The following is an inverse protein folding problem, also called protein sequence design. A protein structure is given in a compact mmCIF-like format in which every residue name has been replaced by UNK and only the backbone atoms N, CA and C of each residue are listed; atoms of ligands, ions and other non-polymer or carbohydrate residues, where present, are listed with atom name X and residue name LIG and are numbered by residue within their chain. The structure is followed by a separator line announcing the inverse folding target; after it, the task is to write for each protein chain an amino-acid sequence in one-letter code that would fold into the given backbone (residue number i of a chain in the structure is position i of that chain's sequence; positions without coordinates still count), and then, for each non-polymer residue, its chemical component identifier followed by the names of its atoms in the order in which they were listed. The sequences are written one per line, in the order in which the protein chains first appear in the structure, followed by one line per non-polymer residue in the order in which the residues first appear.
data_IF_716181376164
#
_entry.id   IF_716181376164
#
_cell.length_a   1.000
_cell.length_b   1.000
_cell.length_c   1.000
_cell.angle_alpha   90.00
_cell.angle_beta   90.00
_cell.angle_gamma   90.00
#
_symmetry.space_group_name_H-M   'P 1'
#
loop_
_entity.id
_entity.type
_entity.pdbx_description
1 polymer ?
#
# COMPACT_ATOMS: atom_id res chain seq x y z
N UNK A 1 42.35 -34.97 -12.65
CA UNK A 1 40.85 -34.80 -13.59
C UNK A 1 40.14 -33.80 -12.58
N UNK A 2 40.06 -32.21 -12.84
CA UNK A 2 39.36 -31.52 -11.95
C UNK A 2 38.41 -30.85 -12.48
N UNK A 3 36.99 -30.60 -12.53
CA UNK A 3 36.46 -29.32 -12.71
C UNK A 3 35.49 -29.41 -11.63
N UNK A 4 36.25 -28.77 -10.19
CA UNK A 4 34.62 -28.07 -9.43
C UNK A 4 34.03 -27.05 -10.06
N UNK A 5 33.29 -27.60 -10.71
CA UNK A 5 32.22 -26.45 -11.18
C UNK A 5 31.33 -25.67 -9.80
N UNK A 6 32.04 -24.28 -9.67
CA UNK A 6 31.63 -23.31 -9.51
C UNK A 6 30.02 -23.07 -9.29
N UNK A 7 29.95 -22.55 -7.79
CA UNK A 7 29.21 -22.08 -6.99
C UNK A 7 27.68 -21.55 -7.62
N UNK A 8 26.52 -22.50 -7.85
CA UNK A 8 25.36 -21.88 -7.75
C UNK A 8 25.16 -20.21 -6.30
N UNK A 9 25.55 -19.53 -6.59
CA UNK A 9 25.42 -18.09 -5.79
C UNK A 9 24.31 -17.87 -6.72
N UNK A 10 22.75 -18.46 -5.86
CA UNK A 10 21.58 -18.07 -6.72
C UNK A 10 21.78 -16.39 -6.14
N UNK A 11 22.32 -15.63 -6.94
CA UNK A 11 22.17 -14.33 -6.60
C UNK A 11 20.43 -13.73 -6.98
N UNK A 12 20.10 -13.02 -5.64
CA UNK A 12 18.28 -12.90 -5.53
C UNK A 12 18.31 -12.65 -7.22
N UNK A 13 17.14 -13.65 -7.50
CA UNK A 13 16.01 -13.69 -8.61
C UNK A 13 15.75 -12.32 -7.86
N UNK A 14 15.78 -11.04 -8.83
CA UNK A 14 15.03 -10.32 -8.65
C UNK A 14 13.81 -10.27 -9.37
N UNK A 15 13.16 -10.50 -7.83
CA UNK A 15 11.48 -11.09 -7.67
C UNK A 15 11.26 -10.18 -8.00
N UNK A 16 10.41 -9.42 -9.21
CA UNK A 16 9.56 -8.30 -9.38
C UNK A 16 8.85 -8.41 -8.21
N UNK A 17 8.22 -6.89 -7.66
CA UNK A 17 7.92 -7.04 -6.27
C UNK A 17 7.11 -8.17 -6.23
N UNK A 18 7.83 -9.20 -4.64
CA UNK A 18 7.22 -9.69 -4.31
C UNK A 18 5.28 -9.61 -3.93
N UNK A 19 4.81 -10.88 -4.83
CA UNK A 19 3.26 -10.80 -5.34
C UNK A 19 2.58 -10.14 -4.10
N UNK A 20 1.80 -8.86 -4.01
CA UNK A 20 1.91 -7.99 -3.23
C UNK A 20 0.99 -8.96 -1.97
N UNK A 21 1.02 -8.59 -0.58
CA UNK A 21 0.39 -8.97 0.02
C UNK A 21 -0.34 -7.77 0.44
N UNK A 22 -1.83 -8.34 0.83
CA UNK A 22 -2.96 -7.16 0.98
C UNK A 22 -3.39 -7.01 2.44
N UNK A 23 -3.83 -6.00 2.80
CA UNK A 23 -3.91 -5.53 3.81
C UNK A 23 -5.82 -4.71 3.77
N UNK A 24 -6.45 -4.89 4.73
CA UNK A 24 -7.89 -4.33 4.46
C UNK A 24 -7.77 -3.37 5.39
N UNK A 25 -8.26 -1.87 5.19
CA UNK A 25 -8.75 -0.56 5.95
C UNK A 25 -9.88 -0.85 6.00
N UNK A 26 -10.52 -0.81 6.90
CA UNK A 26 -12.10 -0.36 7.34
C UNK A 26 -12.39 0.38 6.94
N UNK A 27 -13.69 1.04 6.79
CA UNK A 27 -14.30 2.44 6.54
C UNK A 27 -14.06 3.16 8.33
N UNK A 28 -13.73 4.59 8.08
CA UNK A 28 -13.47 5.48 9.69
C UNK A 28 -12.20 4.77 10.21
N UNK A 29 -11.08 4.46 9.70
CA UNK A 29 -9.96 4.22 10.43
C UNK A 29 -8.71 5.67 10.22
N UNK A 30 -8.59 6.03 11.33
CA UNK A 30 -7.59 7.12 11.10
C UNK A 30 -6.09 6.61 11.16
N UNK A 31 -4.93 6.70 10.44
CA UNK A 31 -4.10 6.20 10.54
C UNK A 31 -3.29 4.61 11.03
N UNK A 32 -4.34 4.20 10.35
CA UNK A 32 -4.30 2.24 10.21
C UNK A 32 -2.26 1.83 9.68
N UNK A 33 -1.88 1.28 10.99
CA UNK A 33 -0.44 0.88 10.34
C UNK A 33 -0.54 -0.35 9.37
N UNK A 34 0.22 -0.25 8.28
CA UNK A 34 0.55 -1.65 7.15
C UNK A 34 1.28 -2.32 7.92
N UNK A 35 1.04 -3.45 7.85
CA UNK A 35 1.70 -4.69 8.46
C UNK A 35 1.66 -4.46 9.77
N UNK A 36 2.59 -5.56 10.50
CA UNK A 36 2.42 -5.52 11.94
C UNK A 36 3.37 -4.49 12.31
N UNK A 37 4.26 -3.71 11.75
CA UNK A 37 4.69 -2.84 12.59
C UNK A 37 5.27 -1.72 11.59
N UNK A 38 5.58 -2.42 10.41
CA UNK A 38 5.83 -1.30 9.05
C UNK A 38 7.48 -0.47 9.01
N UNK A 39 7.99 -0.71 8.37
CA UNK A 39 9.07 0.43 8.03
C UNK A 39 9.71 0.68 6.55
N UNK A 40 11.05 1.60 7.03
CA UNK A 40 11.79 2.56 5.61
C UNK A 40 11.96 1.09 4.92
N UNK A 41 11.42 1.03 3.58
CA UNK A 41 11.68 0.70 3.01
C UNK A 41 10.62 -0.25 2.27
N UNK A 42 9.30 -0.18 2.91
CA UNK A 42 8.14 -0.90 2.49
C UNK A 42 7.46 -0.07 1.12
N UNK A 43 7.26 -1.60 0.63
CA UNK A 43 6.63 -1.12 -1.06
C UNK A 43 5.42 -1.06 -1.19
N UNK A 44 4.85 0.37 -1.00
CA UNK A 44 3.50 0.30 -1.49
C UNK A 44 2.88 0.38 -3.48
N UNK A 45 2.25 -0.59 -3.56
CA UNK A 45 2.26 -0.59 -4.88
C UNK A 45 0.63 0.34 -5.12
N UNK A 46 -0.48 0.01 -4.80
CA UNK A 46 -1.58 1.00 -5.04
C UNK A 46 -2.70 0.57 -4.13
N UNK A 47 -3.34 1.42 -3.81
CA UNK A 47 -4.57 0.83 -3.27
C UNK A 47 -6.06 0.63 -3.97
N UNK A 48 -6.95 -0.16 -3.68
CA UNK A 48 -8.42 -0.18 -4.04
C UNK A 48 -9.07 0.13 -2.61
N UNK A 49 -9.34 1.28 -3.19
CA UNK A 49 -10.62 1.75 -2.88
C UNK A 49 -11.94 1.82 -3.18
N UNK A 50 -12.91 1.23 -2.20
CA UNK A 50 -14.29 0.30 -2.34
C UNK A 50 -15.20 1.63 -1.73
N UNK A 51 -15.59 2.55 -3.11
CA UNK A 51 -16.80 3.43 -2.16
C UNK A 51 -18.44 2.67 -2.00
N UNK A 52 -19.00 3.30 -1.04
CA UNK A 52 -19.92 3.20 -0.91
C UNK A 52 -20.91 4.21 -0.44
N UNK A 53 -20.06 5.23 -0.20
CA UNK A 53 -21.08 6.93 0.22
C UNK A 53 -19.38 7.81 -0.16
N UNK A 54 -19.63 8.39 -1.50
CA UNK A 54 -19.19 9.21 -2.49
C UNK A 54 -18.95 10.84 -1.66
N UNK A 55 -19.63 11.24 -0.57
CA UNK A 55 -19.29 12.54 0.27
C UNK A 55 -18.23 12.36 1.13
N UNK A 56 -18.34 11.23 1.65
CA UNK A 56 -17.23 10.67 2.83
C UNK A 56 -16.67 9.78 2.10
N UNK A 57 -16.04 9.90 0.81
CA UNK A 57 -14.78 8.73 0.43
C UNK A 57 -13.43 8.60 0.65
N UNK A 58 -12.78 10.02 1.02
CA UNK A 58 -11.45 10.25 1.32
C UNK A 58 -10.80 9.15 1.79
N UNK A 59 -9.41 9.06 1.35
CA UNK A 59 -8.36 7.93 1.14
C UNK A 59 -7.34 8.70 1.65
N UNK A 60 -6.49 8.83 2.40
CA UNK A 60 -5.19 9.47 2.89
C UNK A 60 -3.93 8.38 3.30
N UNK A 61 -2.64 8.92 2.99
CA UNK A 61 -1.66 7.74 3.35
C UNK A 61 -0.58 8.36 3.73
N UNK A 62 0.21 8.01 4.63
CA UNK A 62 1.06 9.11 5.06
C UNK A 62 2.39 7.70 5.29
N UNK A 63 3.37 8.20 4.99
CA UNK A 63 4.94 7.84 5.18
C UNK A 63 5.75 7.66 6.92
N UNK A 64 5.61 6.62 7.69
CA UNK A 64 5.81 7.19 9.01
C UNK A 64 5.21 8.27 9.69
N UNK A 65 5.69 9.25 9.84
CA UNK A 65 5.32 10.74 10.87
C UNK A 65 4.97 12.09 10.29
N UNK A 66 5.36 11.18 8.73
CA UNK A 66 5.07 12.52 7.69
C UNK A 66 3.73 13.03 7.70
N UNK A 67 3.29 14.06 6.71
CA UNK A 67 2.19 14.64 6.50
C UNK A 67 1.16 13.93 6.44
N UNK A 68 -0.09 13.56 5.97
CA UNK A 68 -0.96 13.20 5.40
C UNK A 68 -1.45 13.60 4.00
N UNK A 69 -1.60 12.38 3.07
CA UNK A 69 -1.30 12.42 1.62
C UNK A 69 -2.90 12.10 1.11
N UNK A 70 -3.42 13.23 0.72
CA UNK A 70 -4.45 12.60 0.10
C UNK A 70 -4.07 12.27 -1.50
N UNK A 71 -4.77 10.56 -1.25
CA UNK A 71 -4.75 10.26 -2.42
C UNK A 71 -5.78 9.07 -3.49
N UNK A 72 -6.97 9.58 -2.54
CA UNK A 72 -8.49 9.70 -3.29
C UNK A 72 -9.43 10.33 -2.54
N UNK A 73 -9.73 11.62 -3.31
CA UNK A 73 -10.77 12.55 -2.93
C UNK A 73 -11.96 12.19 -2.45
N UNK A 74 -13.14 12.95 -1.97
CA UNK A 74 -14.30 13.00 -1.58
C UNK A 74 -15.01 13.21 -3.00
N UNK A 75 -16.37 12.32 -2.91
CA UNK A 75 -16.77 12.98 -4.35
C UNK A 75 -16.33 12.37 -5.78
N UNK A 76 -15.58 11.19 -5.83
CA UNK A 76 -14.96 11.19 -7.07
C UNK A 76 -16.11 11.23 -8.67
N UNK A 77 -14.93 11.36 -9.57
CA UNK A 77 -16.40 12.35 -10.44
C UNK A 77 -17.49 10.65 -11.38
N UNK A 78 -17.36 9.60 -10.82
CA UNK A 78 -17.81 8.51 -11.57
C UNK A 78 -18.73 8.07 -9.86
N UNK A 79 -18.94 8.46 -8.37
CA UNK A 79 -19.45 8.43 -7.26
C UNK A 79 -19.07 7.10 -6.87
N UNK A 80 -19.98 5.85 -6.54
CA UNK A 80 -19.70 4.39 -5.96
C UNK A 80 -19.69 3.79 -6.79
N UNK A 81 -18.69 3.26 -5.99
CA UNK A 81 -17.87 2.08 -7.53
C UNK A 81 -16.53 2.01 -6.58
N UNK A 82 -15.71 0.52 -6.76
CA UNK A 82 -13.96 0.20 -7.05
C UNK A 82 -13.24 1.27 -7.75
N UNK A 83 -12.09 1.67 -7.23
CA UNK A 83 -11.31 2.52 -8.18
C UNK A 83 -9.99 2.09 -7.14
N UNK A 84 -9.08 1.90 -8.55
CA UNK A 84 -7.48 1.45 -8.00
C UNK A 84 -6.43 2.63 -8.17
N UNK A 85 -6.15 3.24 -6.97
CA UNK A 85 -4.95 4.23 -7.02
C UNK A 85 -3.74 3.69 -7.18
N UNK A 86 -2.56 4.25 -8.24
CA UNK A 86 -1.26 3.06 -8.44
C UNK A 86 -1.30 4.29 -7.99
N UNK A 87 0.46 3.37 -7.03
CA UNK A 87 1.56 4.49 -6.19
C UNK A 87 2.45 3.94 -7.10
N UNK A 88 3.00 2.72 -6.81
CA UNK A 88 4.15 2.84 -6.90
C UNK A 88 5.81 2.61 -6.45
N UNK A 89 5.34 3.04 -4.71
CA UNK A 89 6.39 4.10 -4.07
C UNK A 89 6.93 2.91 -2.82
N UNK A 90 8.39 3.41 -2.42
CA UNK A 90 8.70 2.82 -1.21
C UNK A 90 8.77 3.49 0.03
N UNK A 91 8.20 3.68 1.13
CA UNK A 91 8.56 4.14 2.19
C UNK A 91 10.03 4.82 2.91
N UNK A 92 10.04 5.85 2.67
CA UNK A 92 11.87 6.69 3.41
C UNK A 92 11.43 6.89 4.59
N UNK A 93 10.49 6.98 5.55
CA UNK A 93 10.24 7.35 6.81
C UNK A 93 9.87 6.42 7.89
N UNK A 94 9.34 5.96 7.68
CA UNK A 94 8.61 3.96 8.21
C UNK A 94 7.03 3.71 8.09
N UNK A 95 6.75 3.23 8.75
CA UNK A 95 5.79 2.20 8.11
C UNK A 95 4.63 3.00 7.31
N UNK A 96 3.94 2.84 6.64
CA UNK A 96 2.92 3.32 5.99
C UNK A 96 1.67 3.06 6.59
N UNK A 97 0.41 4.35 6.65
CA UNK A 97 0.12 4.26 7.38
C UNK A 97 -1.53 4.95 6.65
N UNK A 98 -2.61 4.32 6.64
CA UNK A 98 -4.32 4.29 5.81
C UNK A 98 -4.71 5.27 6.51
N UNK A 99 -5.57 6.50 6.54
CA UNK A 99 -6.75 7.14 6.78
C UNK A 99 -7.89 6.99 5.66
N UNK A 100 -9.27 6.24 6.15
CA UNK A 100 -10.05 6.02 5.32
C UNK A 100 -11.29 7.14 5.97
N UNK A 101 -11.93 7.77 4.46
CA UNK A 101 -13.38 8.15 5.45
C UNK A 101 -14.64 7.34 5.46
N UNK A 102 -15.70 7.83 6.42
CA UNK A 102 -16.77 6.94 6.53
C UNK A 102 -17.34 6.23 5.60
N UNK A 103 -16.99 6.95 3.82
CA UNK A 103 -17.84 6.04 2.92
C UNK A 103 -17.32 5.06 2.17
N UNK A 104 -15.71 4.84 2.51
CA UNK A 104 -14.88 3.95 2.04
C UNK A 104 -13.98 3.41 2.37
N UNK A 105 -14.07 1.42 1.87
CA UNK A 105 -13.27 0.78 2.48
C UNK A 105 -11.73 0.74 1.80
N UNK A 106 -10.77 0.50 2.04
CA UNK A 106 -9.51 -0.29 1.09
C UNK A 106 -8.53 -1.23 1.39
N UNK A 107 -8.44 -2.03 -0.11
CA UNK A 107 -7.40 -2.88 0.29
C UNK A 107 -6.43 -2.60 -0.34
N UNK A 108 -5.44 -2.33 0.41
CA UNK A 108 -4.11 -2.15 0.48
C UNK A 108 -3.12 -3.00 -0.30
N UNK A 109 -1.91 -3.19 -1.63
CA UNK A 109 -1.43 -3.63 -2.36
C UNK A 109 0.17 -3.52 -1.90
N UNK A 110 0.90 -4.28 -1.36
CA UNK A 110 1.98 -3.82 -1.23
C UNK A 110 2.97 -4.81 -0.70
N UNK A 111 4.54 -4.77 -0.28
CA UNK A 111 5.47 -5.50 0.83
C UNK A 111 5.27 -4.53 1.86
N UNK A 112 4.99 -5.19 3.27
CA UNK A 112 4.52 -4.18 4.39
C UNK A 112 5.51 -5.55 5.54
N UNK A 113 5.86 -5.07 6.54
CA UNK A 113 6.89 -5.58 7.53
C UNK A 113 6.81 -5.28 8.60
#
# INVERSE_FOLDING_TARGET
MGRSSTANRGGAINRGPSLGEYETVAASQADQVMGTTGKIGDYLEGLLCVVATAATAQVQIKDGAGSAITVFPNSPGSGIGSYYVYLGVKSAAGAWKITTGAGVSVIAVGNFT
#
